data_IF_276286794945
#
_entry.id   IF_276286794945
#
_cell.length_a   1.000
_cell.length_b   1.000
_cell.length_c   1.000
_cell.angle_alpha   90.00
_cell.angle_beta   90.00
_cell.angle_gamma   90.00
#
_symmetry.space_group_name_H-M   'P 1'
#
loop_
_entity.id
_entity.type
_entity.pdbx_description
1 polymer ?
#
# COMPACT_ATOMS: atom_id res chain seq x y z
N UNK A 1 -12.16 12.19 4.36
CA UNK A 1 -13.32 11.42 3.51
C UNK A 1 -12.97 11.54 1.80
N UNK A 2 -13.32 10.59 1.27
CA UNK A 2 -13.29 10.82 0.21
C UNK A 2 -13.32 12.31 -1.27
N UNK A 3 -14.55 12.83 -0.27
CA UNK A 3 -14.93 13.96 -0.57
C UNK A 3 -14.43 15.41 0.03
N UNK A 4 -13.30 15.31 0.53
CA UNK A 4 -12.40 16.28 1.33
C UNK A 4 -11.62 16.81 0.22
N UNK A 5 -11.38 18.05 -0.10
CA UNK A 5 -10.57 18.59 -0.98
C UNK A 5 -9.25 18.51 -1.21
N UNK A 6 -8.44 17.79 -1.68
CA UNK A 6 -7.31 17.51 -1.52
C UNK A 6 -5.91 18.48 -2.02
N UNK A 7 -4.93 18.28 -1.24
CA UNK A 7 -3.67 18.86 -1.13
C UNK A 7 -2.41 18.27 -2.07
N UNK A 8 -2.75 17.05 -2.13
CA UNK A 8 -1.68 15.93 -2.21
C UNK A 8 -2.27 15.00 -3.04
N UNK A 9 -1.71 13.75 -2.96
CA UNK A 9 -1.76 12.79 -3.74
C UNK A 9 -2.29 11.51 -2.65
N UNK A 10 -1.82 11.40 -1.38
CA UNK A 10 -1.62 10.50 -0.44
C UNK A 10 -3.35 9.74 0.13
N UNK A 11 -3.47 8.81 0.25
CA UNK A 11 -4.56 8.02 0.68
C UNK A 11 -4.44 7.52 1.71
N UNK A 12 -4.82 8.05 2.69
CA UNK A 12 -5.03 7.28 4.24
C UNK A 12 -6.03 6.27 4.34
N UNK A 13 -5.91 5.20 4.47
CA UNK A 13 -6.91 3.82 4.43
C UNK A 13 -6.89 3.20 6.00
N UNK A 14 -8.13 3.35 6.83
CA UNK A 14 -8.09 2.89 8.16
C UNK A 14 -8.11 1.51 8.37
N UNK A 15 -7.38 0.41 8.39
CA UNK A 15 -7.70 -0.71 8.68
C UNK A 15 -8.16 -1.19 9.84
N UNK A 16 -8.88 -2.50 10.23
CA UNK A 16 -9.46 -2.74 11.26
C UNK A 16 -8.77 -4.10 12.25
N UNK A 17 -7.06 -4.48 11.76
CA UNK A 17 -6.22 -4.88 12.42
C UNK A 17 -4.83 -5.10 11.61
N UNK A 18 -4.30 -5.68 12.14
CA UNK A 18 -2.79 -5.61 11.63
C UNK A 18 -2.64 -6.48 10.75
N UNK A 19 -2.92 -7.04 10.72
CA UNK A 19 -3.12 -8.89 9.44
C UNK A 19 -3.93 -8.04 8.80
N UNK A 20 -4.87 -7.12 8.41
CA UNK A 20 -5.67 -6.14 7.31
C UNK A 20 -4.58 -5.91 6.95
N UNK A 21 -3.79 -4.46 7.30
CA UNK A 21 -3.21 -4.02 6.86
C UNK A 21 -1.75 -4.54 6.40
N UNK A 22 -1.15 -5.38 6.50
CA UNK A 22 -0.31 -6.44 6.33
C UNK A 22 -1.21 -7.08 4.85
N UNK A 23 -1.69 -7.78 5.13
CA UNK A 23 -2.61 -7.99 3.54
C UNK A 23 -2.84 -7.51 2.16
N UNK A 24 -3.13 -5.80 2.63
CA UNK A 24 -3.47 -4.81 1.83
C UNK A 24 -2.02 -4.69 1.63
N UNK A 25 -1.25 -4.05 2.30
CA UNK A 25 0.32 -3.62 1.26
C UNK A 25 0.77 -4.81 0.86
N UNK A 26 0.74 -6.10 1.04
CA UNK A 26 1.38 -7.07 0.20
C UNK A 26 0.43 -7.76 -0.77
N UNK A 27 -1.32 -7.19 -0.88
CA UNK A 27 -2.12 -7.13 -2.10
C UNK A 27 -1.41 -5.90 -3.20
N UNK A 28 -1.06 -5.25 -2.95
CA UNK A 28 -0.77 -3.09 -4.06
C UNK A 28 0.62 -4.13 -4.54
N UNK A 29 1.51 -4.71 -3.58
CA UNK A 29 2.59 -5.24 -4.06
C UNK A 29 2.62 -6.48 -5.56
N UNK A 30 1.52 -7.53 -5.03
CA UNK A 30 0.92 -7.92 -6.00
C UNK A 30 0.84 -8.09 -7.48
N UNK A 31 -0.14 -6.21 -7.61
CA UNK A 31 -0.72 -6.12 -8.38
C UNK A 31 0.01 -5.05 -9.18
N UNK A 32 1.56 -4.76 -8.45
CA UNK A 32 2.28 -3.98 -8.76
C UNK A 32 2.89 -4.37 -10.55
N UNK A 33 3.28 -3.57 -11.67
CA UNK A 33 4.06 -3.88 -12.68
C UNK A 33 5.24 -4.99 -12.40
N UNK A 34 6.38 -4.69 -11.48
CA UNK A 34 7.46 -4.97 -11.06
C UNK A 34 7.69 -5.83 -10.21
N UNK A 35 8.15 -6.64 -9.62
CA UNK A 35 8.24 -7.35 -8.43
C UNK A 35 7.22 -8.07 -7.99
N UNK A 36 6.38 -8.32 -8.62
CA UNK A 36 4.82 -8.83 -7.92
C UNK A 36 5.01 -9.89 -7.36
N UNK A 37 5.91 -10.75 -7.32
CA UNK A 37 5.97 -12.27 -6.58
C UNK A 37 6.93 -11.73 -4.98
N UNK A 38 7.57 -10.00 -5.04
CA UNK A 38 8.37 -10.27 -3.76
C UNK A 38 7.77 -9.83 -2.60
N UNK A 39 7.12 -10.30 -1.84
CA UNK A 39 5.93 -9.80 -0.97
C UNK A 39 6.39 -9.15 -0.13
N UNK A 40 6.16 -8.12 0.61
CA UNK A 40 6.68 -7.32 1.48
C UNK A 40 6.34 -8.11 2.66
N UNK A 41 7.37 -7.71 3.73
CA UNK A 41 7.05 -8.38 5.11
C UNK A 41 7.64 -7.05 6.24
N UNK A 42 7.12 -7.04 7.43
CA UNK A 42 7.53 -5.84 8.55
C UNK A 42 8.62 -5.59 8.59
N UNK A 43 9.14 -5.02 8.55
CA UNK A 43 10.70 -4.79 9.00
C UNK A 43 10.93 -3.58 9.69
N UNK A 44 11.66 -3.35 10.56
CA UNK A 44 12.90 -2.35 11.59
C UNK A 44 13.01 -1.19 10.78
N UNK A 45 12.74 -0.07 10.35
CA UNK A 45 13.51 0.94 9.78
C UNK A 45 14.06 2.11 10.37
N UNK A 46 15.23 2.60 10.64
CA UNK A 46 15.66 3.31 11.44
C UNK A 46 15.17 4.70 11.11
N UNK A 47 14.92 5.53 12.25
CA UNK A 47 14.27 6.45 12.61
C UNK A 47 12.40 6.10 13.13
N UNK A 48 11.96 4.77 13.30
CA UNK A 48 10.74 4.12 13.58
C UNK A 48 10.77 3.57 14.68
N UNK A 49 9.95 4.21 15.16
CA UNK A 49 9.58 3.52 16.71
C UNK A 49 8.86 1.80 16.70
N UNK A 50 8.28 1.32 15.13
CA UNK A 50 7.27 0.40 14.79
C UNK A 50 8.20 0.04 13.97
N UNK A 51 7.63 -1.15 13.23
CA UNK A 51 7.89 -1.75 12.35
C UNK A 51 7.17 -1.38 11.55
N UNK A 52 7.93 -0.99 9.73
CA UNK A 52 6.95 -0.61 8.65
C UNK A 52 6.90 -1.82 7.67
N UNK A 53 6.10 -1.52 6.85
CA UNK A 53 5.74 -2.49 6.12
C UNK A 53 5.51 -1.52 4.78
N UNK A 54 6.17 -1.74 3.48
CA UNK A 54 6.08 -0.94 2.32
C UNK A 54 6.06 -2.13 1.12
N UNK A 55 5.11 -1.55 0.52
CA UNK A 55 4.97 -2.23 -1.38
C UNK A 55 5.59 -1.03 -2.19
N UNK A 56 6.65 -1.20 -2.96
CA UNK A 56 7.24 -0.13 -3.98
C UNK A 56 7.24 -1.27 -5.60
N UNK A 57 6.67 -1.65 -6.07
CA UNK A 57 6.70 -2.52 -7.53
C UNK A 57 6.74 -2.01 -8.42
N UNK A 58 7.91 -0.75 -8.59
CA UNK A 58 8.06 0.42 -9.22
C UNK A 58 8.84 0.62 -10.41
N UNK A 59 8.90 0.87 -11.58
CA UNK A 59 10.40 0.73 -12.38
C UNK A 59 11.33 1.63 -11.83
N UNK A 60 10.85 3.11 -11.33
CA UNK A 60 11.78 3.44 -10.86
C UNK A 60 11.82 3.26 -9.20
N UNK A 61 12.90 2.96 -8.77
CA UNK A 61 13.21 2.73 -7.25
C UNK A 61 12.90 3.76 -6.08
N UNK A 62 11.86 3.56 -4.88
CA UNK A 62 11.27 4.68 -4.52
C UNK A 62 10.46 5.47 -4.99
N UNK A 63 9.91 5.28 -5.93
CA UNK A 63 8.97 6.43 -6.50
C UNK A 63 7.87 6.34 -5.99
N UNK A 64 7.20 7.04 -5.49
CA UNK A 64 5.90 7.67 -5.07
C UNK A 64 4.88 7.93 -6.05
N UNK A 65 5.65 8.01 -7.15
CA UNK A 65 4.45 9.05 -8.31
C UNK A 65 3.91 7.74 -9.27
N UNK A 66 4.70 6.23 -8.68
CA UNK A 66 3.89 5.07 -9.29
C UNK A 66 3.49 4.74 -7.83
N UNK A 67 2.33 3.36 -8.52
CA UNK A 67 1.62 2.72 -7.30
C UNK A 67 2.27 2.38 -6.25
N UNK A 68 1.76 2.56 -4.93
CA UNK A 68 3.01 2.36 -3.46
C UNK A 68 1.75 2.42 -2.53
N UNK A 69 2.20 1.12 -1.03
CA UNK A 69 1.60 1.39 -0.12
C UNK A 69 2.35 1.13 0.61
N UNK A 70 2.79 1.46 1.87
CA UNK A 70 2.84 1.40 3.23
C UNK A 70 2.52 2.57 4.50
N UNK A 71 3.01 1.40 5.50
CA UNK A 71 2.03 1.66 6.87
C UNK A 71 3.03 1.13 8.31
N UNK A 72 3.14 2.08 8.83
CA UNK A 72 3.81 1.46 10.33
C UNK A 72 2.28 0.53 11.23
N UNK A 73 3.29 -0.68 11.40
CA UNK A 73 2.48 -1.71 12.03
C UNK A 73 2.28 -1.32 13.71
N UNK A 74 1.72 0.10 13.93
CA UNK A 74 0.66 0.13 15.13
C UNK A 74 -0.66 1.00 15.15
N UNK A 75 -1.87 0.81 16.34
CA UNK A 75 -2.70 1.15 16.44
C UNK A 75 -2.88 2.93 15.70
N UNK A 76 -3.46 3.05 15.02
CA UNK A 76 -4.87 2.62 14.51
C UNK A 76 -4.69 1.48 13.29
N UNK A 77 -3.52 1.24 12.95
CA UNK A 77 -3.60 0.32 11.67
C UNK A 77 -3.87 1.33 10.20
N UNK A 78 -3.27 2.62 9.82
CA UNK A 78 -3.35 3.31 8.85
C UNK A 78 -2.25 2.97 7.76
N UNK A 79 -2.97 2.03 6.42
CA UNK A 79 -2.01 2.64 5.45
C UNK A 79 -2.42 3.29 4.69
N UNK A 80 -1.36 4.16 4.20
CA UNK A 80 -0.93 5.35 2.92
C UNK A 80 -0.27 4.85 1.60
N UNK A 81 -2.08 4.72 1.11
CA UNK A 81 -1.75 4.55 -0.62
C UNK A 81 -1.56 5.52 -1.71
N UNK A 82 -1.33 5.70 -2.47
CA UNK A 82 -0.70 7.05 -3.32
C UNK A 82 -0.10 6.23 -4.90
N UNK A 83 0.19 7.25 -5.85
CA UNK A 83 0.70 7.07 -6.63
C UNK A 83 -0.25 6.43 -7.93
N UNK A 84 0.37 6.00 -8.73
CA UNK A 84 -0.18 5.23 -10.20
C UNK A 84 0.30 5.80 -11.21
N UNK A 85 0.69 5.67 -12.08
CA UNK A 85 1.40 6.53 -13.62
C UNK A 85 -0.25 6.65 -14.46
N UNK A 86 -1.05 5.68 -14.50
CA UNK A 86 -2.42 5.84 -14.92
C UNK A 86 -3.71 5.05 -14.21
N UNK A 87 -4.68 5.52 -14.41
CA UNK A 87 -6.39 5.40 -13.71
C UNK A 87 -6.15 3.97 -13.88
N UNK A 88 -6.19 3.14 -15.02
CA UNK A 88 -6.10 1.72 -15.03
C UNK A 88 -5.64 1.36 -14.66
N UNK A 89 -4.17 1.29 -14.21
CA UNK A 89 -3.28 0.44 -13.02
C UNK A 89 -3.78 0.89 -11.56
N UNK A 90 -4.46 2.09 -11.30
CA UNK A 90 -4.81 1.40 -9.96
C UNK A 90 -5.82 1.29 -9.86
N UNK A 91 -6.91 1.23 -10.40
CA UNK A 91 -8.26 0.32 -10.57
C UNK A 91 -7.84 -1.37 -10.79
N UNK A 92 -7.34 -1.63 -11.46
CA UNK A 92 -6.74 -3.09 -11.27
C UNK A 92 -6.16 -3.17 -10.33
N UNK A 93 -5.09 -2.58 -9.47
CA UNK A 93 -4.26 -3.14 -8.77
C UNK A 93 -5.06 -3.36 -7.09
N UNK A 94 -6.09 -1.84 -6.89
CA UNK A 94 -7.49 -2.18 -6.00
C UNK A 94 -8.48 -3.33 -6.31
N UNK A 95 -8.66 -3.66 -7.23
CA UNK A 95 -9.81 -4.55 -7.82
C UNK A 95 -9.27 -6.34 -7.34
N UNK A 96 -7.64 -6.30 -7.79
CA UNK A 96 -6.82 -7.28 -7.31
C UNK A 96 -6.34 -7.44 -6.06
N UNK A 97 -6.56 -6.30 -5.18
CA UNK A 97 -6.02 -6.06 -4.04
C UNK A 97 -7.50 -6.81 -3.23
N UNK A 98 -8.61 -5.99 -3.47
CA UNK A 98 -9.36 -6.62 -2.65
C UNK A 98 -9.99 -7.97 -3.00
N UNK A 99 -9.90 -8.02 -3.81
CA UNK A 99 -9.90 -10.14 -4.61
C UNK A 99 -9.43 -10.47 -3.49
N UNK A 100 -8.18 -10.17 -3.23
CA UNK A 100 -7.05 -11.38 -2.24
C UNK A 100 -7.49 -11.40 -1.08
N UNK A 101 -7.95 -9.69 -0.11
CA UNK A 101 -8.50 -9.89 1.07
C UNK A 101 -9.86 -10.70 1.09
N UNK A 102 -10.80 -10.67 0.25
CA UNK A 102 -11.61 -11.43 0.24
C UNK A 102 -11.82 -12.90 -0.06
N UNK A 103 -10.73 -13.65 -0.23
CA UNK A 103 -10.47 -14.84 -0.17
C UNK A 103 -9.63 -15.45 1.39
N UNK A 104 -9.16 -14.38 2.10
CA UNK A 104 -9.04 -14.64 3.29
C UNK A 104 -10.34 -14.74 4.22
#
# INVERSE_FOLDING_TARGET
>A
SSMAKRSDITQAILMQSQEELISFVQAVQKASPVDSQALPYPDDMAGYDSKIIMASGSFIQGSSIELSADAPLRAPYTAYFQGGLTEESIELALMLALRDMKKM
#
